data_IF_459945010634
#
_entry.id   IF_459945010634
#
_cell.length_a   1.000
_cell.length_b   1.000
_cell.length_c   1.000
_cell.angle_alpha   90.00
_cell.angle_beta   90.00
_cell.angle_gamma   90.00
#
_symmetry.space_group_name_H-M   'P 1'
#
loop_
_entity.id
_entity.type
_entity.pdbx_description
1 polymer ?
#
# COMPACT_ATOMS: atom_id res chain seq x y z
N UNK A 1 4.98 -17.21 -8.30
CA UNK A 1 4.40 -16.14 -8.46
C UNK A 1 3.69 -16.34 -10.21
N UNK A 2 4.83 -16.79 -10.97
CA UNK A 2 4.40 -16.61 -12.25
C UNK A 2 3.50 -18.45 -12.25
N UNK A 3 4.16 -19.58 -11.52
CA UNK A 3 3.24 -20.60 -11.54
C UNK A 3 1.84 -20.91 -11.23
N UNK A 4 1.68 -19.93 -10.38
CA UNK A 4 0.11 -19.64 -9.80
C UNK A 4 -0.57 -18.97 -11.06
N UNK A 5 -0.29 -18.02 -11.87
CA UNK A 5 -0.98 -17.48 -12.69
C UNK A 5 -1.04 -18.53 -14.07
N UNK A 6 -0.13 -19.20 -14.38
CA UNK A 6 0.11 -20.30 -14.99
C UNK A 6 -1.13 -21.33 -14.71
N UNK A 7 -1.22 -21.76 -13.77
CA UNK A 7 -2.45 -22.83 -13.00
C UNK A 7 -3.77 -22.50 -13.09
N UNK A 8 -3.89 -20.92 -12.72
CA UNK A 8 -5.11 -20.47 -12.46
C UNK A 8 -5.78 -19.62 -13.72
N UNK A 9 -4.76 -19.30 -14.64
CA UNK A 9 -5.57 -18.76 -15.96
C UNK A 9 -5.76 -17.06 -15.36
N UNK A 10 -5.79 -16.77 -14.10
CA UNK A 10 -6.82 -15.91 -13.55
C UNK A 10 -6.38 -14.76 -14.03
N UNK A 11 -5.24 -14.24 -14.55
CA UNK A 11 -4.44 -12.97 -14.86
C UNK A 11 -3.91 -13.00 -16.01
N UNK A 12 -4.64 -12.14 -16.93
CA UNK A 12 -4.52 -11.40 -17.62
C UNK A 12 -3.86 -10.03 -18.17
N UNK A 13 -3.56 -9.26 -17.20
CA UNK A 13 -2.95 -7.92 -16.97
C UNK A 13 -3.04 -7.13 -15.73
N UNK A 14 -2.25 -6.11 -15.26
CA UNK A 14 -2.34 -5.60 -14.42
C UNK A 14 -2.81 -4.65 -13.85
N UNK A 15 -4.16 -4.03 -13.93
CA UNK A 15 -4.49 -2.97 -13.47
C UNK A 15 -4.39 -2.79 -11.95
N UNK A 16 -4.55 -1.31 -11.61
CA UNK A 16 -4.57 -0.33 -10.60
C UNK A 16 -5.09 -0.90 -9.40
N UNK A 17 -6.44 -1.72 -9.53
CA UNK A 17 -7.23 -2.54 -8.66
C UNK A 17 -6.38 -3.55 -8.19
N UNK A 18 -5.73 -4.31 -9.57
CA UNK A 18 -4.82 -5.42 -8.98
C UNK A 18 -3.64 -5.00 -8.06
N UNK A 19 -3.28 -4.00 -7.87
CA UNK A 19 -1.75 -3.55 -6.85
C UNK A 19 -2.79 -3.17 -5.67
N UNK A 20 -4.19 -2.36 -5.88
CA UNK A 20 -4.34 -2.25 -4.85
C UNK A 20 -4.75 -3.12 -3.72
N UNK A 21 -4.65 -4.23 -4.42
CA UNK A 21 -4.86 -5.24 -3.71
C UNK A 21 -3.87 -6.12 -3.30
N UNK A 22 -3.10 -5.92 -3.96
CA UNK A 22 -1.51 -6.19 -3.77
C UNK A 22 -1.06 -5.30 -2.07
N UNK A 23 -1.34 -4.06 -2.11
CA UNK A 23 -0.82 -2.86 -1.36
C UNK A 23 -2.38 -3.19 -0.01
N UNK A 24 -3.48 -3.56 -0.31
CA UNK A 24 -4.08 -3.67 1.16
C UNK A 24 -3.54 -5.30 1.88
N UNK A 25 -3.01 -6.33 1.27
CA UNK A 25 -2.39 -7.48 1.46
C UNK A 25 -1.31 -7.39 2.41
N UNK A 26 -0.14 -6.81 1.51
CA UNK A 26 1.34 -6.09 2.36
C UNK A 26 1.07 -5.43 3.72
N UNK A 27 -0.23 -4.70 3.61
CA UNK A 27 -0.18 -4.19 4.93
C UNK A 27 -1.02 -5.01 6.04
N UNK A 28 -1.71 -5.40 5.67
CA UNK A 28 -2.24 -6.79 6.45
C UNK A 28 -1.75 -7.77 7.20
N UNK A 29 -0.75 -8.12 5.93
CA UNK A 29 0.19 -9.36 6.79
C UNK A 29 1.45 -8.72 7.66
N UNK A 30 1.83 -7.69 7.63
CA UNK A 30 2.68 -6.74 7.85
C UNK A 30 1.67 -6.35 9.66
N UNK A 31 0.96 -6.08 9.51
CA UNK A 31 -0.34 -6.26 10.71
C UNK A 31 -0.26 -7.25 11.59
N UNK A 32 -0.48 -8.53 10.78
CA UNK A 32 -0.50 -9.90 11.47
C UNK A 32 1.03 -10.55 12.32
N UNK A 33 1.77 -9.93 11.27
CA UNK A 33 3.29 -10.09 12.02
C UNK A 33 3.19 -9.20 13.25
N UNK A 34 2.83 -8.41 13.10
CA UNK A 34 2.70 -7.19 14.70
C UNK A 34 2.16 -7.67 15.26
N UNK A 35 0.97 -7.98 14.85
CA UNK A 35 -0.23 -8.80 16.27
C UNK A 35 0.60 -9.61 16.77
N UNK A 36 1.06 -10.52 16.27
CA UNK A 36 1.49 -11.58 16.92
C UNK A 36 2.74 -11.52 17.77
N UNK A 37 3.69 -10.65 17.24
CA UNK A 37 5.06 -10.51 17.92
C UNK A 37 4.61 -9.70 19.47
N UNK A 38 3.65 -8.47 19.16
CA UNK A 38 3.46 -7.40 20.10
C UNK A 38 2.31 -7.94 21.73
N UNK A 39 1.51 -9.51 20.84
CA UNK A 39 0.21 -9.41 21.56
C UNK A 39 0.60 -11.05 21.88
N UNK A 40 1.06 -11.72 20.92
CA UNK A 40 1.11 -13.23 21.45
C UNK A 40 -0.23 -13.72 20.20
N UNK A 41 -1.15 -13.52 19.95
CA UNK A 41 -2.04 -13.62 19.16
C UNK A 41 -2.70 -12.64 17.79
N UNK A 42 -3.56 -13.51 17.25
CA UNK A 42 -3.76 -12.73 15.85
C UNK A 42 -5.32 -12.54 15.95
N UNK A 43 -5.95 -11.66 16.50
CA UNK A 43 -7.85 -11.24 16.59
C UNK A 43 -7.68 -10.34 16.04
N UNK A 44 -8.77 -9.84 16.10
CA UNK A 44 -9.44 -8.31 15.48
C UNK A 44 -9.20 -6.99 16.71
N UNK A 45 -8.61 -7.48 17.57
CA UNK A 45 -8.31 -6.15 18.44
C UNK A 45 -6.74 -6.28 18.98
N UNK A 46 -6.35 -6.67 18.84
CA UNK A 46 -4.66 -7.09 18.41
C UNK A 46 -4.41 -6.83 17.12
N UNK A 47 -4.77 -7.05 16.10
CA UNK A 47 -4.74 -6.31 14.58
C UNK A 47 -4.86 -4.97 14.56
N UNK A 48 -6.10 -4.36 15.14
CA UNK A 48 -6.24 -2.83 15.19
C UNK A 48 -5.17 -2.49 15.87
N UNK A 49 -4.91 -3.04 17.41
CA UNK A 49 -3.49 -2.67 18.01
C UNK A 49 -2.29 -1.93 17.32
N UNK A 50 -2.15 -3.21 16.75
CA UNK A 50 -0.98 -3.36 15.66
C UNK A 50 -0.49 -2.62 14.70
N UNK A 51 -1.94 -2.36 13.65
CA UNK A 51 -1.92 -1.44 12.37
C UNK A 51 -1.92 -0.09 13.34
N UNK A 52 -2.35 0.27 14.72
CA UNK A 52 -1.91 1.97 14.85
C UNK A 52 -0.52 1.67 15.60
N UNK A 53 0.26 0.86 15.41
CA UNK A 53 2.00 0.68 16.14
C UNK A 53 2.33 1.36 14.45
N UNK A 54 1.85 1.48 13.15
CA UNK A 54 2.37 2.03 12.43
C UNK A 54 2.66 3.14 12.70
N UNK A 55 4.00 3.46 11.71
CA UNK A 55 5.20 4.92 12.01
C UNK A 55 6.10 5.41 10.74
N UNK A 56 5.45 5.77 9.90
CA UNK A 56 6.07 5.97 8.63
C UNK A 56 6.29 5.17 7.84
N UNK A 57 5.58 3.74 8.29
CA UNK A 57 5.57 2.36 7.39
C UNK A 57 6.07 2.42 6.25
N UNK A 58 7.56 2.00 5.63
CA UNK A 58 7.07 1.38 4.15
C UNK A 58 7.23 0.30 3.17
N UNK A 59 6.39 0.40 2.64
CA UNK A 59 5.88 -0.75 1.54
C UNK A 59 7.04 -0.71 0.63
N UNK A 60 8.00 -0.40 -0.01
CA UNK A 60 8.91 0.12 -1.01
C UNK A 60 8.63 0.79 -2.43
N UNK A 61 8.09 1.95 -1.36
CA UNK A 61 7.22 3.14 -2.30
C UNK A 61 6.77 2.83 -3.02
N UNK A 62 5.68 1.59 -3.44
CA UNK A 62 4.77 1.57 -4.25
C UNK A 62 3.49 2.38 -3.73
N UNK A 63 3.33 2.10 -2.48
CA UNK A 63 2.56 3.61 -1.67
C UNK A 63 3.05 4.54 -1.10
N UNK A 64 2.40 5.92 -0.69
CA UNK A 64 3.49 6.28 0.53
C UNK A 64 3.27 5.93 1.91
N UNK A 65 4.19 5.89 2.91
CA UNK A 65 4.35 5.71 3.88
C UNK A 65 3.22 6.18 4.82
N UNK A 66 2.93 4.95 5.05
CA UNK A 66 1.62 4.54 6.27
C UNK A 66 1.85 4.57 7.60
N UNK A 67 0.78 5.79 7.73
CA UNK A 67 0.64 5.72 10.06
C UNK A 67 -0.70 5.63 10.25
N UNK A 68 -0.91 4.84 11.28
CA UNK A 68 -2.00 4.69 11.72
C UNK A 68 -2.32 5.11 13.45
N UNK A 69 -3.26 5.84 13.78
CA UNK A 69 -3.05 6.45 15.23
C UNK A 69 -4.42 6.01 15.27
N UNK A 70 -4.73 5.98 16.77
CA UNK A 70 -6.04 5.57 17.28
C UNK A 70 -7.19 6.48 17.16
N UNK A 71 -7.16 7.63 16.43
CA UNK A 71 -7.74 8.27 15.98
C UNK A 71 -7.78 8.96 14.51
N UNK A 72 -7.09 8.32 13.85
CA UNK A 72 -6.63 8.74 12.24
C UNK A 72 -6.45 7.62 11.46
N UNK A 73 -7.20 6.79 10.81
CA UNK A 73 -7.06 5.61 10.12
C UNK A 73 -6.74 5.80 8.44
N UNK A 74 -6.60 7.43 8.39
CA UNK A 74 -6.38 7.70 6.45
C UNK A 74 -5.01 7.27 6.37
N UNK A 75 -4.30 6.66 7.03
CA UNK A 75 -2.61 6.13 6.62
C UNK A 75 -2.11 7.08 5.89
N UNK A 76 -1.77 7.47 5.04
CA UNK A 76 -1.21 8.59 4.46
C UNK A 76 -2.23 9.85 3.79
N UNK A 77 -1.99 10.97 3.71
CA UNK A 77 -2.73 12.12 3.01
C UNK A 77 -1.39 12.49 1.51
N UNK A 78 -1.19 11.31 1.18
CA UNK A 78 0.06 11.93 -0.14
C UNK A 78 -0.16 10.91 -1.09
N UNK A 79 -0.43 11.60 -1.91
CA UNK A 79 -0.41 11.12 -3.35
C UNK A 79 0.87 11.41 -4.70
N UNK A 80 0.56 10.37 -5.68
CA UNK A 80 1.22 10.35 -7.13
C UNK A 80 0.33 10.81 -8.03
N UNK A 81 0.73 11.28 -9.16
CA UNK A 81 0.56 11.27 -10.55
C UNK A 81 1.03 10.45 -11.42
N UNK A 82 0.64 9.27 -12.06
CA UNK A 82 0.84 8.23 -12.42
C UNK A 82 0.55 8.80 -14.03
N UNK A 83 0.95 8.14 -15.65
CA UNK A 83 0.53 8.00 -16.57
C UNK A 83 0.02 6.60 -16.92
N UNK A 84 -0.66 6.31 -17.72
CA UNK A 84 -1.03 5.27 -17.76
C UNK A 84 -0.82 4.87 -19.30
N UNK A 85 -0.05 3.96 -20.00
CA UNK A 85 0.52 3.82 -21.03
C UNK A 85 -0.73 2.55 -21.36
N UNK A 86 -0.39 2.41 -22.91
CA UNK A 86 -1.27 1.71 -23.77
C UNK A 86 -1.41 0.33 -23.69
N UNK A 87 -0.04 0.27 -23.27
CA UNK A 87 0.22 -1.87 -22.63
C UNK A 87 -0.12 -1.76 -20.86
N UNK A 88 -1.01 -1.00 -20.77
CA UNK A 88 -1.45 -1.01 -19.48
C UNK A 88 -0.80 -0.73 -18.12
N UNK A 89 0.70 -0.66 -18.30
CA UNK A 89 1.38 0.11 -17.49
C UNK A 89 1.45 1.27 -16.87
N UNK A 90 2.36 1.88 -15.78
CA UNK A 90 2.20 3.04 -15.46
C UNK A 90 3.75 3.58 -15.29
N UNK A 91 3.71 4.67 -15.71
CA UNK A 91 4.77 5.78 -15.53
C UNK A 91 4.53 6.70 -14.31
N UNK A 92 5.62 6.93 -13.21
CA UNK A 92 5.13 7.79 -12.26
C UNK A 92 5.39 9.41 -12.67
N UNK A 93 4.58 9.99 -12.75
CA UNK A 93 5.28 11.60 -13.37
C UNK A 93 5.46 12.52 -12.20
N UNK A 94 5.59 12.29 -11.34
CA UNK A 94 5.83 12.30 -9.78
C UNK A 94 6.33 11.70 -8.81
N UNK A 95 6.85 12.29 -7.39
CA UNK A 95 7.02 11.83 -6.46
C UNK A 95 5.65 11.82 -5.34
N UNK A 96 5.40 11.20 -4.13
CA UNK A 96 4.56 11.21 -3.46
C UNK A 96 4.85 12.83 -2.83
N UNK A 97 3.55 13.55 -2.87
CA UNK A 97 3.21 14.79 -2.05
C UNK A 97 1.70 15.21 -1.32
N UNK A 98 2.03 15.87 -0.72
CA UNK A 98 0.77 16.06 0.24
C UNK A 98 -0.51 16.89 -0.74
N UNK A 99 -0.89 16.73 -1.71
CA UNK A 99 -2.11 18.03 -2.43
C UNK A 99 -2.79 18.91 -1.30
N UNK A 100 -2.38 20.00 -1.78
CA UNK A 100 -2.86 21.53 -0.81
C UNK A 100 -1.85 22.03 0.04
N UNK A 101 -1.29 20.57 0.50
CA UNK A 101 -0.12 21.34 1.13
C UNK A 101 1.53 21.60 0.39
N UNK A 102 1.34 20.94 0.05
CA UNK A 102 2.86 20.88 -0.97
C UNK A 102 2.94 21.01 -2.69
N UNK A 103 3.77 21.73 -3.04
CA UNK A 103 4.16 22.13 -4.42
C UNK A 103 4.36 21.11 -5.28
N UNK A 104 3.49 20.56 -6.44
CA UNK A 104 3.51 19.05 -6.58
C UNK A 104 4.97 19.50 -7.72
N UNK A 105 5.99 18.56 -7.85
CA UNK A 105 7.30 18.26 -8.63
C UNK A 105 6.85 17.45 -9.80
N UNK A 106 7.26 18.17 -11.21
CA UNK A 106 6.91 16.83 -12.06
C UNK A 106 8.61 16.00 -12.55
N UNK A 107 8.58 15.21 -12.11
CA UNK A 107 10.12 14.04 -12.19
C UNK A 107 9.87 14.08 -13.90
N UNK A 108 10.53 14.21 -14.51
CA UNK A 108 10.84 14.01 -15.89
C UNK A 108 11.66 13.25 -16.10
#
# INVERSE_FOLDING_TARGET
MEYLWKKYKTVTGFDASYWEGVVIAMIMEKAFERAYANFGKIDSDTINKALETFRNEDFGGLVPNITYTSTDHGGSWKARMVKINEDGTYTPLTNFWAPGKEKVKIIK
#
